data_IF_011296001283
#
_entry.id   IF_011296001283
#
_cell.length_a   1.000
_cell.length_b   1.000
_cell.length_c   1.000
_cell.angle_alpha   90.00
_cell.angle_beta   90.00
_cell.angle_gamma   90.00
#
_symmetry.space_group_name_H-M   'P 1'
#
loop_
_entity.id
_entity.type
_entity.pdbx_description
1 polymer ?
#
# COMPACT_ATOMS: atom_id res chain seq x y z
N UNK A 1 21.76 64.15 59.01
CA UNK A 1 19.88 63.61 58.59
C UNK A 1 19.67 62.30 58.52
N UNK A 2 19.21 62.13 59.54
CA UNK A 2 18.11 61.74 59.95
C UNK A 2 17.07 60.87 58.99
N UNK A 3 16.05 59.82 59.33
CA UNK A 3 15.37 59.40 60.63
C UNK A 3 15.16 58.58 60.79
N UNK A 4 15.33 57.44 62.09
CA UNK A 4 14.46 56.67 62.37
C UNK A 4 13.13 55.62 61.60
N UNK A 5 13.38 54.42 61.48
CA UNK A 5 12.45 53.39 61.87
C UNK A 5 11.06 54.31 62.53
N UNK A 6 9.93 53.03 61.64
CA UNK A 6 9.46 51.79 63.19
C UNK A 6 8.91 50.55 62.28
N UNK A 7 8.71 49.57 63.04
CA UNK A 7 7.80 48.49 63.49
C UNK A 7 6.78 48.15 62.36
N UNK A 8 6.65 46.84 61.97
CA UNK A 8 5.95 45.71 63.10
C UNK A 8 6.11 44.24 62.36
N UNK A 9 6.17 43.45 62.92
CA UNK A 9 5.34 41.84 63.13
C UNK A 9 4.14 41.78 62.07
N UNK A 10 4.45 40.43 61.92
CA UNK A 10 3.92 39.13 62.35
C UNK A 10 3.56 38.56 61.30
N UNK A 11 3.63 36.90 61.79
CA UNK A 11 2.69 35.66 61.50
C UNK A 11 3.47 34.36 60.96
N UNK A 12 4.11 33.97 61.45
CA UNK A 12 4.04 32.55 60.94
C UNK A 12 3.06 31.54 60.32
N UNK A 13 4.31 30.80 59.53
CA UNK A 13 3.11 30.29 58.49
C UNK A 13 3.73 28.49 59.11
N UNK A 14 1.86 28.29 59.08
CA UNK A 14 1.88 26.72 59.02
C UNK A 14 2.14 26.20 57.75
N UNK A 15 1.99 24.53 57.74
CA UNK A 15 2.08 23.86 56.51
C UNK A 15 0.73 23.87 56.32
N UNK A 16 0.92 23.20 54.75
CA UNK A 16 -0.93 22.67 54.17
C UNK A 16 -0.26 21.84 53.49
N UNK A 17 -0.60 20.94 53.59
CA UNK A 17 -0.51 19.62 52.36
C UNK A 17 -2.01 19.88 51.24
N UNK A 18 -1.46 19.16 49.96
CA UNK A 18 -2.88 19.34 48.82
C UNK A 18 -1.94 18.08 47.88
N UNK A 19 -2.11 16.89 48.01
CA UNK A 19 -3.04 15.87 47.13
C UNK A 19 -2.74 15.68 45.76
N UNK A 20 -2.11 14.91 45.57
CA UNK A 20 -1.98 14.39 43.91
C UNK A 20 -3.26 14.46 42.87
N UNK A 21 -2.87 14.94 41.59
CA UNK A 21 -3.82 14.83 40.29
C UNK A 21 -3.29 14.06 39.69
N UNK A 22 -4.11 12.79 39.53
CA UNK A 22 -4.51 12.03 38.38
C UNK A 22 -4.99 13.27 37.32
N UNK A 23 -4.17 13.15 36.29
CA UNK A 23 -4.53 13.45 35.16
C UNK A 23 -5.19 12.61 34.22
N UNK A 24 -6.04 12.01 34.43
CA UNK A 24 -6.97 11.29 33.57
C UNK A 24 -6.90 12.02 31.93
N UNK A 25 -6.09 11.22 30.81
CA UNK A 25 -6.25 11.79 29.83
C UNK A 25 -7.89 11.49 29.47
N UNK A 26 -8.80 12.11 29.08
CA UNK A 26 -10.05 11.58 28.18
C UNK A 26 -9.66 11.28 27.20
N UNK A 27 -9.32 10.06 26.79
CA UNK A 27 -9.21 9.54 25.23
C UNK A 27 -10.92 9.98 24.81
N UNK A 28 -10.70 10.91 23.95
CA UNK A 28 -11.87 11.06 23.26
C UNK A 28 -12.25 10.06 22.14
N UNK A 29 -12.76 8.63 22.42
CA UNK A 29 -13.11 8.17 21.62
C UNK A 29 -13.85 8.41 20.66
N UNK A 30 -13.66 8.84 19.30
CA UNK A 30 -14.47 8.82 18.27
C UNK A 30 -15.36 8.14 17.71
N UNK A 31 -16.20 7.87 18.16
CA UNK A 31 -17.09 7.07 17.22
C UNK A 31 -17.32 7.07 15.83
N UNK A 32 -16.74 6.21 15.48
CA UNK A 32 -16.79 5.47 14.17
C UNK A 32 -18.23 6.09 13.00
N UNK A 33 -19.24 5.07 13.82
CA UNK A 33 -20.54 5.56 13.21
C UNK A 33 -20.80 7.19 13.19
N UNK A 34 -20.35 7.63 14.07
CA UNK A 34 -20.74 9.46 14.06
C UNK A 34 -20.05 9.93 12.99
N UNK A 35 -19.01 9.66 12.23
CA UNK A 35 -18.32 9.93 11.51
C UNK A 35 -18.38 9.78 10.01
N UNK A 36 -18.76 8.08 9.99
CA UNK A 36 -19.47 7.39 8.61
C UNK A 36 -20.44 8.29 8.40
N UNK A 37 -21.64 9.00 9.58
CA UNK A 37 -22.93 9.66 9.13
C UNK A 37 -22.70 10.75 9.06
N UNK A 38 -21.42 11.88 9.42
CA UNK A 38 -21.42 12.97 8.56
C UNK A 38 -20.63 12.46 7.30
N UNK A 39 -19.55 11.56 7.00
CA UNK A 39 -18.91 11.56 5.63
C UNK A 39 -20.34 11.03 5.06
N UNK A 40 -21.09 10.00 5.01
CA UNK A 40 -21.99 9.58 3.96
C UNK A 40 -23.41 10.73 3.73
N UNK A 41 -22.85 11.78 4.63
CA UNK A 41 -24.27 13.45 4.35
C UNK A 41 -23.42 14.01 3.75
N UNK A 42 -21.40 14.39 3.77
CA UNK A 42 -21.32 15.03 2.89
C UNK A 42 -21.01 14.56 1.32
N UNK A 43 -20.72 13.02 1.33
CA UNK A 43 -21.07 12.77 0.06
C UNK A 43 -22.63 12.79 -0.83
N UNK A 44 -23.51 12.21 0.28
CA UNK A 44 -24.78 12.47 -0.13
C UNK A 44 -24.96 14.50 -0.68
N UNK A 45 -24.34 15.08 -0.09
CA UNK A 45 -24.41 16.32 -0.33
C UNK A 45 -23.68 16.85 -1.31
N UNK A 46 -22.41 16.25 -1.63
CA UNK A 46 -22.04 16.62 -2.95
C UNK A 46 -22.77 16.25 -4.43
N UNK A 47 -23.58 14.98 -4.09
CA UNK A 47 -24.12 14.71 -5.50
C UNK A 47 -25.51 14.99 -5.06
N UNK A 48 -26.60 15.59 -3.92
CA UNK A 48 -27.09 16.54 -3.92
C UNK A 48 -27.10 18.12 -4.46
N UNK A 49 -26.04 18.29 -4.49
CA UNK A 49 -25.16 19.64 -5.06
C UNK A 49 -25.62 19.43 -7.13
N UNK A 50 -25.27 18.26 -7.53
CA UNK A 50 -25.18 17.89 -8.88
C UNK A 50 -26.98 18.17 -9.88
N UNK A 51 -27.60 18.13 -8.65
CA UNK A 51 -29.18 17.92 -9.41
C UNK A 51 -29.99 19.64 -9.27
N UNK A 52 -29.58 20.17 -10.10
CA UNK A 52 -30.79 21.01 -11.24
C UNK A 52 -30.39 22.01 -12.13
N UNK A 53 -30.54 21.56 -13.55
CA UNK A 53 -30.43 22.83 -14.31
C UNK A 53 -31.66 22.35 -15.03
N UNK A 54 -33.01 23.14 -14.66
CA UNK A 54 -34.13 22.89 -15.64
C UNK A 54 -34.47 24.05 -15.89
N UNK A 55 -34.48 24.11 -17.45
CA UNK A 55 -34.77 25.19 -19.14
C UNK A 55 -33.94 24.27 -20.11
N UNK A 56 -34.98 23.59 -20.49
CA UNK A 56 -34.71 23.29 -21.92
C UNK A 56 -35.26 24.36 -22.97
N UNK A 57 -34.35 24.63 -23.98
CA UNK A 57 -34.76 24.55 -25.35
C UNK A 57 -33.41 24.27 -26.10
N UNK A 58 -33.45 24.28 -27.02
CA UNK A 58 -32.58 23.47 -28.71
C UNK A 58 -32.15 22.09 -28.95
N UNK A 59 -33.14 21.07 -28.64
CA UNK A 59 -32.76 19.53 -29.21
C UNK A 59 -32.65 20.06 -30.81
N UNK A 60 -31.43 20.55 -30.94
CA UNK A 60 -30.60 20.61 -32.80
C UNK A 60 -29.14 20.60 -33.16
N UNK A 61 -28.78 20.79 -31.69
CA UNK A 61 -27.10 20.99 -31.69
C UNK A 61 -26.54 20.04 -30.63
N UNK A 62 -26.75 18.62 -30.53
CA UNK A 62 -25.90 17.92 -29.17
C UNK A 62 -26.20 16.82 -30.02
N UNK A 63 -24.91 16.96 -31.34
CA UNK A 63 -23.85 16.36 -31.98
C UNK A 63 -22.63 16.58 -31.40
N UNK A 64 -22.67 17.34 -30.34
CA UNK A 64 -21.28 17.37 -29.60
C UNK A 64 -21.12 16.36 -29.82
N UNK A 65 -19.59 15.53 -30.66
CA UNK A 65 -19.03 14.20 -30.68
C UNK A 65 -18.50 14.72 -28.92
N UNK A 66 -18.94 13.39 -27.97
CA UNK A 66 -18.49 13.18 -27.01
C UNK A 66 -16.88 13.23 -26.99
N UNK A 67 -16.07 14.58 -26.72
CA UNK A 67 -14.96 14.35 -26.93
C UNK A 67 -13.94 13.07 -25.83
N UNK A 68 -13.76 12.06 -26.10
CA UNK A 68 -12.76 11.24 -25.59
C UNK A 68 -11.48 10.97 -25.55
N UNK A 69 -10.62 11.31 -24.04
CA UNK A 69 -9.19 10.86 -24.41
C UNK A 69 -9.10 10.36 -23.49
N UNK A 70 -7.49 9.14 -24.05
CA UNK A 70 -7.09 8.05 -23.54
C UNK A 70 -6.36 8.91 -22.43
N UNK A 71 -6.30 8.59 -20.83
CA UNK A 71 -5.67 8.61 -19.76
C UNK A 71 -5.04 7.61 -19.01
N UNK A 72 -4.13 7.74 -19.19
CA UNK A 72 -3.15 6.59 -18.31
C UNK A 72 -2.92 6.54 -16.50
N UNK A 73 -3.56 5.65 -16.13
CA UNK A 73 -4.02 5.71 -14.44
C UNK A 73 -2.79 5.62 -13.64
N UNK A 74 -2.25 6.34 -12.60
CA UNK A 74 -0.96 6.87 -11.94
C UNK A 74 -0.84 6.07 -11.33
N UNK A 75 -1.77 4.96 -10.79
CA UNK A 75 -1.61 3.74 -10.07
C UNK A 75 -0.80 2.32 -10.50
N UNK A 76 -2.31 2.33 -11.57
CA UNK A 76 -1.84 0.70 -12.19
C UNK A 76 -1.23 0.93 -13.76
N UNK A 77 -1.07 2.22 -14.58
CA UNK A 77 -0.68 2.28 -15.69
C UNK A 77 -2.11 1.79 -16.43
N UNK A 78 -2.88 1.16 -16.04
CA UNK A 78 -4.14 0.85 -17.42
C UNK A 78 -4.63 2.31 -18.44
N UNK A 79 -4.88 2.10 -19.41
CA UNK A 79 -5.10 3.50 -20.06
C UNK A 79 -6.88 3.17 -19.95
N UNK A 80 -7.63 4.34 -20.26
CA UNK A 80 -9.11 4.16 -19.78
C UNK A 80 -9.30 5.53 -20.99
N UNK A 81 -10.45 5.35 -21.76
CA UNK A 81 -11.42 6.55 -23.03
C UNK A 81 -12.25 6.75 -21.53
N UNK A 82 -12.05 8.30 -21.82
CA UNK A 82 -12.56 9.25 -20.87
C UNK A 82 -12.80 10.33 -21.17
N UNK A 83 -14.11 10.93 -20.74
CA UNK A 83 -14.30 12.51 -21.22
C UNK A 83 -13.17 13.58 -19.87
N UNK A 84 -12.85 14.35 -21.17
CA UNK A 84 -12.05 15.24 -20.17
C UNK A 84 -12.44 16.19 -19.10
N UNK A 85 -14.07 16.37 -19.15
CA UNK A 85 -14.65 16.69 -17.81
C UNK A 85 -14.76 15.44 -16.58
N UNK A 86 -14.58 14.32 -16.80
CA UNK A 86 -14.28 13.25 -16.33
C UNK A 86 -13.25 13.03 -15.39
N UNK A 87 -12.17 13.56 -16.10
CA UNK A 87 -10.56 13.46 -15.95
C UNK A 87 -10.26 14.78 -14.79
N UNK A 88 -10.87 15.75 -15.24
CA UNK A 88 -10.90 17.18 -14.11
C UNK A 88 -11.37 16.49 -12.79
N UNK A 89 -12.49 16.24 -12.85
CA UNK A 89 -12.85 15.69 -11.62
C UNK A 89 -12.63 14.88 -10.78
N UNK A 90 -12.02 13.78 -11.10
CA UNK A 90 -10.75 12.90 -10.54
C UNK A 90 -9.26 13.34 -10.67
N UNK A 91 -9.35 14.63 -11.27
CA UNK A 91 -7.75 15.20 -10.76
C UNK A 91 -8.25 15.85 -9.65
N UNK A 92 -9.18 16.60 -8.92
CA UNK A 92 -9.77 17.46 -8.62
C UNK A 92 -10.21 16.91 -7.20
N UNK A 93 -10.07 15.49 -7.22
CA UNK A 93 -10.69 14.71 -6.11
C UNK A 93 -9.30 13.94 -5.27
N UNK A 94 -8.09 13.63 -6.17
CA UNK A 94 -6.73 12.90 -5.70
C UNK A 94 -5.55 13.48 -5.89
N UNK A 95 -5.66 15.00 -5.68
CA UNK A 95 -4.48 15.78 -5.59
C UNK A 95 -3.86 15.70 -6.99
N UNK A 96 -4.74 15.92 -7.87
CA UNK A 96 -3.95 16.26 -9.60
C UNK A 96 -4.03 15.20 -10.03
N UNK A 97 -4.14 14.07 -9.59
CA UNK A 97 -3.42 12.55 -10.28
C UNK A 97 -4.78 12.22 -10.55
N UNK A 98 -4.53 11.57 -12.17
CA UNK A 98 -5.44 10.58 -12.88
C UNK A 98 -5.70 8.99 -12.24
N UNK A 99 -6.92 8.55 -11.94
CA UNK A 99 -6.85 7.38 -12.04
C UNK A 99 -7.82 6.45 -12.45
N UNK A 100 -7.64 5.77 -12.89
CA UNK A 100 -8.80 4.71 -13.41
C UNK A 100 -10.37 4.36 -12.64
N UNK A 101 -11.09 3.77 -13.01
CA UNK A 101 -12.48 3.75 -11.97
C UNK A 101 -12.38 2.50 -11.24
N UNK A 102 -11.48 1.26 -11.29
CA UNK A 102 -11.16 0.29 -10.74
C UNK A 102 -10.35 0.86 -9.44
N UNK A 103 -9.26 1.69 -9.67
CA UNK A 103 -8.29 2.14 -9.07
C UNK A 103 -9.01 3.62 -8.01
N UNK A 104 -9.93 3.85 -8.32
CA UNK A 104 -10.72 4.97 -7.68
C UNK A 104 -11.29 3.91 -6.65
N UNK A 105 -12.52 3.24 -6.47
CA UNK A 105 -13.72 2.09 -6.02
C UNK A 105 -13.03 2.00 -4.49
N UNK A 106 -11.24 0.88 -5.21
CA UNK A 106 -10.34 0.40 -4.40
C UNK A 106 -9.97 1.28 -3.33
N UNK A 107 -9.16 2.72 -4.23
CA UNK A 107 -8.90 3.66 -2.96
C UNK A 107 -10.26 4.20 -1.71
N UNK A 108 -11.10 4.06 -2.16
CA UNK A 108 -12.70 4.31 -1.82
C UNK A 108 -12.93 3.25 -0.72
N UNK A 109 -12.26 1.79 -0.89
CA UNK A 109 -12.61 1.08 -0.52
C UNK A 109 -11.60 0.43 0.69
N UNK A 110 -9.76 1.25 0.65
CA UNK A 110 -8.97 1.32 1.42
C UNK A 110 -9.29 1.99 2.48
N UNK A 111 -9.89 3.16 2.40
CA UNK A 111 -10.77 4.24 2.67
C UNK A 111 -12.13 3.37 4.09
N UNK A 112 -12.48 2.82 3.44
CA UNK A 112 -14.05 2.22 3.95
C UNK A 112 -13.37 1.29 5.45
N UNK A 113 -12.30 0.67 4.67
CA UNK A 113 -11.88 -0.73 5.63
C UNK A 113 -10.98 -0.53 6.60
N UNK A 114 -10.26 0.62 6.60
CA UNK A 114 -9.23 1.18 7.87
C UNK A 114 -10.16 1.67 8.89
N UNK A 115 -9.86 1.14 10.23
CA UNK A 115 -10.30 1.04 11.82
C UNK A 115 -9.65 2.79 11.78
N UNK A 116 -8.91 3.14 11.14
CA UNK A 116 -8.39 4.87 11.81
C UNK A 116 -9.19 5.42 10.70
N UNK A 117 -9.76 6.33 10.24
CA UNK A 117 -10.13 7.46 9.69
C UNK A 117 -8.92 7.45 9.18
N UNK A 118 -8.43 7.33 7.54
CA UNK A 118 -7.42 7.88 7.00
C UNK A 118 -7.95 8.80 5.57
N UNK A 119 -6.85 9.23 5.19
CA UNK A 119 -6.97 10.56 4.49
C UNK A 119 -7.32 9.94 3.02
N UNK A 120 -7.98 10.76 2.04
CA UNK A 120 -8.32 9.88 0.71
C UNK A 120 -6.81 10.11 0.38
N UNK A 121 -6.00 10.74 0.48
CA UNK A 121 -4.50 10.42 -0.27
C UNK A 121 -3.51 9.77 0.50
N UNK A 122 -3.61 9.12 1.80
CA UNK A 122 -2.87 8.31 2.12
C UNK A 122 -3.71 6.66 1.36
N UNK A 123 -4.90 6.65 1.82
CA UNK A 123 -5.49 6.10 1.18
C UNK A 123 -4.77 4.87 -0.23
N UNK A 124 -4.38 6.28 -0.96
CA UNK A 124 -4.14 6.27 -2.34
C UNK A 124 -2.55 6.11 -2.55
N UNK A 125 -2.37 6.40 -1.75
CA UNK A 125 -0.54 5.95 -1.51
C UNK A 125 -0.13 4.62 -0.86
N UNK A 126 -1.13 3.90 -0.50
CA UNK A 126 -1.06 2.78 -0.26
C UNK A 126 -2.01 1.97 -1.22
N UNK A 127 -2.65 2.17 -1.76
CA UNK A 127 -3.25 1.67 -2.97
C UNK A 127 -2.36 1.63 -4.01
N UNK A 128 -1.42 3.19 -4.43
CA UNK A 128 -0.51 2.90 -5.00
C UNK A 128 0.96 2.08 -5.07
N UNK A 129 1.22 1.74 -3.72
CA UNK A 129 2.69 1.47 -3.77
C UNK A 129 2.01 -0.34 -3.68
N UNK A 130 0.56 -0.67 -3.81
CA UNK A 130 0.11 -1.90 -3.86
C UNK A 130 0.15 -2.35 -5.63
N UNK A 131 -0.21 -1.93 -6.29
CA UNK A 131 -0.08 -1.58 -7.55
C UNK A 131 1.29 -1.69 -8.45
N UNK A 132 1.83 -0.97 -7.72
CA UNK A 132 3.48 -1.03 -8.08
C UNK A 132 4.08 -2.26 -7.66
N UNK A 133 3.94 -2.57 -6.52
CA UNK A 133 4.78 -4.09 -6.32
C UNK A 133 4.24 -5.26 -7.32
N UNK A 134 2.92 -5.21 -7.66
CA UNK A 134 2.26 -6.72 -8.45
C UNK A 134 3.06 -6.31 -9.84
N UNK A 135 2.90 -4.83 -10.52
CA UNK A 135 3.53 -4.32 -11.59
C UNK A 135 5.38 -4.40 -11.48
N UNK A 136 6.35 -4.64 -10.60
CA UNK A 136 7.29 -5.01 -10.84
C UNK A 136 7.44 -6.24 -10.63
N UNK A 137 6.40 -6.86 -10.25
CA UNK A 137 7.04 -8.57 -9.77
C UNK A 137 6.31 -9.05 -10.97
N UNK A 138 5.31 -8.55 -11.69
CA UNK A 138 5.17 -8.55 -13.19
C UNK A 138 6.32 -9.03 -14.26
N UNK A 139 6.87 -7.43 -14.11
CA UNK A 139 8.09 -6.75 -14.54
C UNK A 139 9.79 -8.06 -14.50
N UNK A 140 9.15 -8.30 -12.98
CA UNK A 140 10.98 -8.96 -12.88
C UNK A 140 10.49 -10.48 -13.12
N UNK A 141 9.60 -10.64 -13.56
CA UNK A 141 8.59 -12.48 -14.11
C UNK A 141 10.00 -12.32 -15.33
N UNK A 142 11.23 -13.27 -14.92
CA UNK A 142 12.47 -13.57 -15.87
C UNK A 142 11.59 -14.16 -16.81
N UNK A 143 11.34 -14.40 -18.21
CA UNK A 143 10.64 -15.14 -19.25
C UNK A 143 11.02 -17.05 -18.83
N UNK A 144 9.93 -17.34 -18.43
CA UNK A 144 10.23 -18.80 -18.27
C UNK A 144 11.58 -19.78 -19.16
N UNK A 145 11.96 -19.48 -20.40
CA UNK A 145 12.18 -19.22 -21.20
C UNK A 145 13.88 -19.27 -20.96
N UNK A 146 13.65 -17.35 -20.75
CA UNK A 146 15.49 -17.22 -20.57
C UNK A 146 15.69 -17.88 -18.80
N UNK A 147 15.02 -18.29 -18.03
CA UNK A 147 15.50 -19.07 -16.61
C UNK A 147 15.75 -20.24 -17.25
N UNK A 148 15.09 -20.92 -17.81
CA UNK A 148 15.75 -22.12 -18.81
C UNK A 148 17.02 -22.27 -19.25
N UNK A 149 17.15 -21.22 -20.23
CA UNK A 149 18.41 -20.59 -20.87
C UNK A 149 19.49 -20.30 -19.18
N UNK A 150 19.63 -19.91 -19.06
CA UNK A 150 20.10 -19.80 -17.41
C UNK A 150 20.52 -20.92 -17.05
N UNK A 151 19.77 -21.58 -16.75
CA UNK A 151 19.56 -22.99 -15.61
C UNK A 151 20.38 -24.00 -16.86
N UNK A 152 20.39 -24.16 -17.77
CA UNK A 152 21.16 -25.18 -18.93
C UNK A 152 22.25 -24.42 -19.25
N UNK A 153 22.70 -23.42 -19.36
CA UNK A 153 24.25 -22.61 -19.37
C UNK A 153 24.64 -22.91 -18.08
N UNK A 154 24.37 -22.56 -16.84
CA UNK A 154 24.79 -23.16 -15.68
C UNK A 154 25.53 -24.46 -15.64
N UNK A 155 24.82 -25.28 -16.10
CA UNK A 155 24.57 -26.72 -16.15
C UNK A 155 26.10 -27.35 -16.95
N UNK A 156 25.59 -26.41 -18.34
CA UNK A 156 26.68 -26.63 -19.06
C UNK A 156 28.69 -26.22 -18.97
N UNK A 157 28.06 -25.12 -18.37
CA UNK A 157 29.36 -24.36 -17.37
C UNK A 157 30.34 -25.72 -16.38
N UNK A 158 29.56 -26.01 -15.49
CA UNK A 158 29.57 -27.04 -14.70
C UNK A 158 29.89 -28.16 -14.89
N UNK A 159 29.94 -28.83 -16.30
CA UNK A 159 30.08 -29.75 -16.62
C UNK A 159 31.55 -29.67 -17.69
N UNK A 160 31.67 -29.13 -18.22
CA UNK A 160 32.57 -28.27 -18.78
C UNK A 160 34.02 -28.14 -17.72
N UNK A 161 33.50 -27.24 -16.94
CA UNK A 161 34.91 -27.12 -15.51
C UNK A 161 35.04 -27.96 -15.18
N UNK A 162 34.50 -29.37 -14.53
CA UNK A 162 34.55 -30.59 -13.81
C UNK A 162 35.77 -30.81 -15.23
N UNK A 163 36.91 -31.10 -14.43
CA UNK A 163 38.11 -32.11 -14.89
C UNK A 163 37.80 -33.44 -15.43
N UNK A 164 37.67 -33.48 -16.91
CA UNK A 164 37.31 -35.14 -17.57
C UNK A 164 38.75 -35.90 -17.17
N UNK A 165 38.83 -36.38 -15.91
CA UNK A 165 40.00 -37.29 -15.89
C UNK A 165 39.95 -38.33 -16.72
N UNK A 166 40.66 -38.01 -17.70
CA UNK A 166 41.26 -38.41 -18.85
C UNK A 166 40.46 -39.96 -19.05
N UNK A 167 40.04 -40.48 -20.23
CA UNK A 167 39.51 -41.89 -20.37
C UNK A 167 40.94 -42.74 -20.08
N UNK A 168 40.61 -43.09 -19.04
CA UNK A 168 41.64 -44.47 -19.22
C UNK A 168 40.64 -45.81 -19.47
N UNK A 169 40.76 -45.54 -20.58
CA UNK A 169 40.10 -47.15 -21.18
C UNK A 169 39.70 -48.53 -19.97
N UNK A 170 38.58 -49.08 -20.00
CA UNK A 170 37.89 -50.24 -19.08
C UNK A 170 39.05 -51.65 -19.58
N UNK A 171 40.11 -51.45 -19.22
CA UNK A 171 40.82 -52.96 -19.46
C UNK A 171 40.09 -53.86 -18.10
N UNK A 172 39.17 -54.76 -18.06
CA UNK A 172 38.37 -55.46 -17.73
C UNK A 172 39.71 -56.63 -17.18
N UNK A 173 40.34 -57.25 -16.41
CA UNK A 173 39.52 -58.56 -16.01
C UNK A 173 38.92 -58.86 -14.41
N UNK A 174 38.66 -60.06 -14.82
CA UNK A 174 37.55 -60.20 -13.24
C UNK A 174 38.34 -60.67 -12.08
N UNK A 175 37.35 -61.07 -11.32
CA UNK A 175 37.28 -61.55 -9.97
C UNK A 175 38.31 -60.46 -8.66
N UNK A 176 37.30 -60.44 -7.43
CA UNK A 176 36.65 -61.06 -6.73
C UNK A 176 35.80 -60.33 -5.51
N UNK A 177 35.12 -60.96 -5.65
CA UNK A 177 33.75 -60.60 -3.95
C UNK A 177 34.94 -60.00 -3.26
N UNK A 178 34.43 -58.77 -2.44
CA UNK A 178 34.53 -58.53 -0.78
C UNK A 178 33.05 -58.07 -0.81
N UNK A 179 32.16 -58.54 0.06
CA UNK A 179 30.81 -57.91 0.53
C UNK A 179 31.13 -58.06 2.30
N UNK A 180 30.95 -57.14 2.65
CA UNK A 180 30.39 -56.18 3.91
C UNK A 180 30.89 -54.83 3.74
N UNK A 181 30.29 -53.66 4.62
CA UNK A 181 28.51 -53.87 5.20
C UNK A 181 28.61 -52.33 6.20
N UNK A 182 27.37 -51.76 5.82
CA UNK A 182 26.87 -50.70 5.92
C UNK A 182 25.74 -50.81 5.55
N UNK A 183 24.37 -50.41 6.11
CA UNK A 183 23.73 -50.75 7.49
C UNK A 183 23.03 -49.65 7.70
N UNK A 184 21.29 -50.14 6.78
CA UNK A 184 20.49 -49.24 6.99
C UNK A 184 19.69 -49.13 8.57
N UNK A 185 19.23 -47.93 8.93
CA UNK A 185 18.32 -48.08 10.01
C UNK A 185 17.22 -48.09 9.39
N UNK A 186 16.31 -49.08 9.58
CA UNK A 186 14.77 -49.24 9.35
C UNK A 186 13.98 -48.25 10.78
N UNK A 187 13.53 -47.69 10.50
CA UNK A 187 12.54 -46.79 11.53
C UNK A 187 12.11 -47.68 12.35
N UNK A 188 10.85 -47.01 13.23
CA UNK A 188 9.98 -47.14 14.14
C UNK A 188 9.45 -47.84 15.51
N UNK A 189 9.49 -47.13 16.67
CA UNK A 189 9.53 -47.58 17.78
C UNK A 189 9.05 -46.58 19.06
#
# INVERSE_FOLDING_TARGET
MEVSLPREEEKKAPQAAAAGGDGGEKELRIDVASVETERLLLDSLFVMSATVISGGEAVAAAAAAVEVEFAACDCCGLTEECTPAYIAGVREQYGGRWICGLCAEAVQDEIRRSELLISPEEAMIRHASFCRSFRSAEAATVDPAEQLIAAVRQLLRRTLDSPRADRSTPSSPRTALNRTRSGFPALLG
#
